data_IF_190107367835
#
_entry.id   IF_190107367835
#
_cell.length_a   1.000
_cell.length_b   1.000
_cell.length_c   1.000
_cell.angle_alpha   90.00
_cell.angle_beta   90.00
_cell.angle_gamma   90.00
#
_symmetry.space_group_name_H-M   'P 1'
#
loop_
_entity.id
_entity.type
_entity.pdbx_description
1 polymer ?
#
# COMPACT_ATOMS: atom_id res chain seq x y z
N UNK A 1 -25.65 4.41 36.41
CA UNK A 1 -23.92 3.98 36.57
C UNK A 1 -23.07 4.77 35.42
N UNK A 2 -22.86 5.70 36.50
CA UNK A 2 -22.62 7.17 35.73
C UNK A 2 -21.40 7.43 34.57
N UNK A 3 -21.43 7.78 33.75
CA UNK A 3 -20.36 8.20 32.58
C UNK A 3 -19.03 8.84 33.19
N UNK A 4 -17.94 7.97 33.07
CA UNK A 4 -16.58 9.12 33.34
C UNK A 4 -15.80 8.84 32.24
N UNK A 5 -16.32 9.01 31.08
CA UNK A 5 -15.40 9.12 29.87
C UNK A 5 -15.28 10.84 29.67
N UNK A 6 -13.64 11.17 29.83
CA UNK A 6 -13.42 12.60 28.81
C UNK A 6 -13.06 13.54 30.07
N UNK A 7 -13.56 13.35 31.70
CA UNK A 7 -12.83 14.33 32.77
C UNK A 7 -11.25 14.32 33.36
N UNK A 8 -10.52 13.29 32.30
CA UNK A 8 -9.06 13.39 32.87
C UNK A 8 -8.14 13.60 31.77
N UNK A 9 -7.99 15.11 31.34
CA UNK A 9 -6.98 14.94 29.82
C UNK A 9 -5.86 14.53 30.44
N UNK A 10 -4.59 14.72 29.83
CA UNK A 10 -3.19 14.03 30.17
C UNK A 10 -2.66 14.07 31.44
N UNK A 11 -2.46 13.20 32.34
CA UNK A 11 -2.02 13.69 33.88
C UNK A 11 -0.59 13.56 34.07
N UNK A 12 0.10 12.51 32.84
CA UNK A 12 1.53 12.56 33.29
C UNK A 12 2.23 12.60 31.56
N UNK A 13 3.18 12.74 31.77
CA UNK A 13 4.08 12.67 30.68
C UNK A 13 4.91 11.78 30.92
N UNK A 14 5.18 10.23 29.99
CA UNK A 14 5.02 9.01 30.13
C UNK A 14 6.85 8.86 30.31
N UNK A 15 7.40 7.85 31.50
CA UNK A 15 8.49 8.07 31.30
C UNK A 15 8.99 6.78 30.25
N UNK A 16 8.67 6.38 29.37
CA UNK A 16 9.33 5.31 28.23
C UNK A 16 8.94 5.76 27.00
N UNK A 17 9.41 6.55 25.99
CA UNK A 17 9.32 6.75 24.56
C UNK A 17 9.47 5.24 23.94
N UNK A 18 7.91 5.07 22.97
CA UNK A 18 7.66 4.30 22.13
C UNK A 18 8.16 4.27 20.88
N UNK A 19 8.91 3.31 20.53
CA UNK A 19 9.83 3.59 19.17
C UNK A 19 8.66 4.02 17.63
N UNK A 20 9.60 4.90 17.29
CA UNK A 20 8.44 5.02 15.76
C UNK A 20 8.75 3.87 14.67
N UNK A 21 7.73 3.93 13.66
CA UNK A 21 7.67 2.93 12.86
C UNK A 21 7.14 3.81 11.85
N UNK A 22 7.95 4.39 10.79
CA UNK A 22 6.94 5.30 10.09
C UNK A 22 6.24 4.71 9.05
N UNK A 23 4.88 5.26 8.72
CA UNK A 23 3.22 4.55 8.46
C UNK A 23 2.64 3.59 9.30
N UNK A 24 2.86 3.78 10.54
CA UNK A 24 2.78 3.59 11.55
C UNK A 24 1.01 3.96 11.59
N UNK A 25 0.00 2.43 11.56
CA UNK A 25 -1.36 3.06 12.17
C UNK A 25 -0.86 3.62 13.22
N UNK A 26 -2.31 4.87 13.73
CA UNK A 26 -2.39 5.65 14.85
C UNK A 26 -2.84 4.32 16.01
N UNK A 27 -3.57 3.14 15.55
CA UNK A 27 -4.22 2.42 16.08
C UNK A 27 -2.89 1.51 16.69
N UNK A 28 -2.02 0.95 15.96
CA UNK A 28 -0.80 0.47 16.27
C UNK A 28 0.08 1.35 17.36
N UNK A 29 0.29 2.46 17.19
CA UNK A 29 0.82 3.48 17.70
C UNK A 29 0.16 3.42 19.09
N UNK A 30 -0.93 3.49 18.91
CA UNK A 30 -1.46 4.05 20.85
C UNK A 30 -1.80 2.50 21.36
N UNK A 31 -1.81 1.28 21.02
CA UNK A 31 -1.72 0.15 21.49
C UNK A 31 -0.18 -0.21 22.07
N UNK A 32 0.71 0.19 21.52
CA UNK A 32 1.73 0.13 21.69
C UNK A 32 2.72 1.18 22.82
N UNK A 33 1.93 2.21 23.05
CA UNK A 33 2.10 3.41 23.82
C UNK A 33 0.99 2.64 25.40
N UNK A 34 0.16 2.18 25.22
CA UNK A 34 -0.94 1.20 26.12
C UNK A 34 -0.28 0.45 26.50
N UNK A 35 0.36 -0.15 26.05
CA UNK A 35 1.42 -1.42 26.54
C UNK A 35 3.28 -1.00 26.91
N UNK A 36 3.68 0.21 26.80
CA UNK A 36 4.97 0.65 26.88
C UNK A 36 4.76 1.64 28.68
N UNK A 37 3.11 1.76 29.02
CA UNK A 37 2.99 2.27 30.11
C UNK A 37 1.72 1.19 31.20
N UNK A 38 2.18 -0.01 30.50
CA UNK A 38 1.70 -0.89 31.48
C UNK A 38 -0.54 -0.48 31.98
N UNK A 39 -0.71 -0.04 30.64
CA UNK A 39 -2.30 -0.08 30.50
C UNK A 39 -2.86 -0.60 29.49
N UNK A 40 -3.65 -0.46 30.14
CA UNK A 40 -4.95 -1.29 28.71
C UNK A 40 -5.03 -0.24 27.80
N UNK A 41 -5.53 -0.50 26.38
CA UNK A 41 -6.02 0.43 25.53
C UNK A 41 -7.26 1.24 25.70
N UNK A 42 -7.90 1.17 26.71
CA UNK A 42 -9.44 1.57 26.96
C UNK A 42 -8.97 2.51 27.71
N UNK A 43 -7.65 2.44 28.96
CA UNK A 43 -7.63 3.67 29.71
C UNK A 43 -7.02 4.33 29.31
N UNK A 44 -5.79 4.20 28.45
CA UNK A 44 -5.16 4.98 27.91
C UNK A 44 -6.16 6.37 27.08
N UNK A 45 -7.21 5.36 25.99
CA UNK A 45 -8.08 6.12 25.12
C UNK A 45 -8.82 7.11 25.96
N UNK A 46 -9.16 6.79 27.25
CA UNK A 46 -9.48 7.63 28.29
C UNK A 46 -9.58 8.93 28.10
N UNK A 47 -8.01 8.57 28.58
CA UNK A 47 -6.61 10.05 28.98
C UNK A 47 -6.86 10.98 27.26
N UNK A 48 -7.04 9.93 26.32
CA UNK A 48 -7.04 11.16 25.27
C UNK A 48 -8.23 11.71 24.69
N UNK A 49 -9.43 11.21 25.22
CA UNK A 49 -10.24 12.06 25.33
C UNK A 49 -11.40 10.84 24.95
N UNK A 50 -13.25 11.68 24.69
CA UNK A 50 -14.09 10.40 24.57
C UNK A 50 -14.54 10.21 23.62
N UNK A 51 -14.90 8.60 23.12
CA UNK A 51 -15.00 8.19 21.88
C UNK A 51 -16.10 6.62 22.13
N UNK A 52 -16.17 6.40 21.01
CA UNK A 52 -17.32 4.96 21.57
C UNK A 52 -15.92 3.81 21.19
N UNK A 53 -15.45 3.03 22.30
CA UNK A 53 -15.07 1.35 22.48
C UNK A 53 -15.86 1.26 20.85
N UNK A 54 -14.97 -0.06 20.51
CA UNK A 54 -15.23 -1.01 19.46
C UNK A 54 -15.98 -1.77 20.59
N UNK A 55 -16.95 -2.25 20.43
CA UNK A 55 -17.33 -3.70 20.54
C UNK A 55 -16.72 -4.89 21.32
N UNK A 56 -15.49 -4.58 20.71
CA UNK A 56 -14.49 -5.90 20.83
C UNK A 56 -13.54 -5.03 21.21
N UNK A 57 -11.98 -5.36 22.27
CA UNK A 57 -11.20 -4.46 22.38
C UNK A 57 -10.45 -5.63 21.67
N UNK A 58 -10.18 -5.77 20.04
CA UNK A 58 -9.64 -6.79 19.24
C UNK A 58 -9.56 -6.35 18.33
N UNK A 59 -8.51 -5.38 17.47
CA UNK A 59 -6.58 -5.54 17.66
C UNK A 59 -6.68 -4.39 16.66
N UNK A 60 -5.14 -3.46 16.59
CA UNK A 60 -4.64 -2.86 16.26
C UNK A 60 -5.11 -3.44 14.49
N UNK A 61 -4.81 -4.25 13.97
CA UNK A 61 -5.05 -5.25 12.89
C UNK A 61 -6.29 -4.74 12.43
N UNK A 62 -6.88 -4.48 12.85
CA UNK A 62 -8.44 -4.49 12.75
C UNK A 62 -9.29 -3.25 12.09
N UNK A 63 -8.55 -2.20 12.29
CA UNK A 63 -9.34 -0.70 12.53
C UNK A 63 -8.68 0.17 12.84
N UNK A 64 -8.70 1.35 12.30
CA UNK A 64 -7.82 2.49 12.51
C UNK A 64 -8.33 3.50 13.01
N UNK A 65 -7.75 4.11 14.31
CA UNK A 65 -7.76 5.36 15.27
C UNK A 65 -7.64 6.83 14.46
N UNK A 66 -8.72 7.39 14.64
CA UNK A 66 -8.98 8.67 14.11
C UNK A 66 -9.23 9.76 15.38
N UNK A 67 -8.50 11.17 15.39
CA UNK A 67 -8.93 11.65 16.66
C UNK A 67 -9.06 13.21 15.78
N UNK A 68 -10.08 14.26 16.62
CA UNK A 68 -9.72 15.79 16.61
C UNK A 68 -8.24 16.16 17.52
N UNK A 69 -8.66 17.48 16.90
CA UNK A 69 -7.10 18.24 17.39
C UNK A 69 -6.96 18.32 18.86
N UNK A 70 -7.66 18.60 19.49
CA UNK A 70 -7.42 18.30 20.71
C UNK A 70 -7.04 16.50 21.55
N UNK A 71 -7.70 16.08 21.02
CA UNK A 71 -7.16 14.57 21.29
C UNK A 71 -5.67 14.25 20.63
N UNK A 72 -5.31 14.82 19.76
CA UNK A 72 -3.97 15.08 19.00
C UNK A 72 -3.19 15.74 19.89
N UNK A 73 -3.62 16.66 20.95
CA UNK A 73 -2.68 17.48 21.56
C UNK A 73 -2.33 16.43 23.29
N UNK A 74 -3.80 15.92 23.51
CA UNK A 74 -3.46 14.97 24.39
C UNK A 74 -2.43 14.07 24.35
N UNK A 75 -2.41 13.34 23.10
CA UNK A 75 -2.07 11.67 22.74
C UNK A 75 -0.48 12.75 22.52
N UNK A 76 0.03 13.56 22.09
CA UNK A 76 1.45 14.66 21.95
C UNK A 76 1.54 14.47 23.33
N UNK A 77 0.87 14.75 24.42
CA UNK A 77 1.39 14.58 26.02
C UNK A 77 1.76 13.44 26.59
N UNK A 78 1.20 12.73 25.99
CA UNK A 78 0.75 11.44 26.79
C UNK A 78 2.34 10.62 25.84
N UNK A 79 2.46 11.02 24.60
CA UNK A 79 3.44 9.94 24.00
C UNK A 79 4.64 10.84 24.48
N UNK A 80 5.14 12.01 24.82
CA UNK A 80 6.15 12.76 25.14
C UNK A 80 6.39 13.66 23.52
N UNK A 81 5.86 13.78 22.94
CA UNK A 81 6.16 14.13 21.56
C UNK A 81 4.94 15.54 20.94
N UNK A 82 5.86 16.46 20.38
CA UNK A 82 5.24 17.51 19.78
C UNK A 82 3.95 16.84 18.60
N UNK A 83 3.00 17.83 18.54
CA UNK A 83 1.90 16.82 17.29
C UNK A 83 2.34 16.54 15.92
N UNK A 84 3.34 17.76 15.96
CA UNK A 84 3.55 17.94 14.52
C UNK A 84 4.77 16.85 13.80
N UNK A 85 5.85 16.22 15.39
CA UNK A 85 6.40 15.05 14.98
C UNK A 85 5.47 13.59 15.09
N UNK A 86 4.11 13.56 15.98
CA UNK A 86 3.21 12.54 15.28
C UNK A 86 2.72 12.64 14.03
N UNK A 87 2.28 13.74 13.47
CA UNK A 87 2.01 13.82 12.06
C UNK A 87 2.81 13.68 11.12
N UNK A 88 3.75 13.82 11.24
CA UNK A 88 4.93 13.18 10.52
C UNK A 88 5.13 11.74 10.24
N UNK A 89 5.15 10.98 11.63
CA UNK A 89 5.09 9.50 11.93
C UNK A 89 3.71 8.90 11.32
N UNK A 90 2.56 9.47 11.60
CA UNK A 90 0.91 8.70 11.43
C UNK A 90 0.65 9.33 10.49
N UNK A 91 0.28 8.55 9.13
CA UNK A 91 -0.32 9.43 8.10
C UNK A 91 -1.88 9.27 8.51
N UNK A 92 -2.48 9.11 9.33
CA UNK A 92 -3.77 9.43 9.73
C UNK A 92 -4.09 10.46 10.76
N UNK A 93 -3.39 11.00 11.48
CA UNK A 93 -2.96 12.22 11.98
C UNK A 93 -2.93 13.27 11.68
N UNK A 94 -2.65 13.22 9.72
CA UNK A 94 -2.47 14.68 9.09
C UNK A 94 -3.77 15.44 9.28
N UNK A 95 -3.82 16.58 8.92
CA UNK A 95 -5.18 17.63 8.82
C UNK A 95 -5.96 17.30 8.31
N UNK A 96 -6.24 16.41 6.97
CA UNK A 96 -6.80 16.21 6.25
C UNK A 96 -7.88 14.77 7.05
N UNK A 97 -6.99 14.35 7.49
CA UNK A 97 -7.94 12.50 8.52
C UNK A 97 -8.28 12.97 10.11
N UNK A 98 -8.08 14.26 10.58
CA UNK A 98 -8.56 14.54 11.63
C UNK A 98 -10.15 14.62 11.78
N UNK A 99 -10.67 14.35 12.88
CA UNK A 99 -12.16 14.47 13.02
C UNK A 99 -12.04 15.98 13.50
N UNK A 100 -13.51 16.45 13.12
CA UNK A 100 -14.13 17.59 12.69
C UNK A 100 -13.99 17.96 14.70
N UNK A 101 -13.97 19.44 14.65
CA UNK A 101 -14.39 19.79 15.82
C UNK A 101 -13.03 20.43 16.86
N UNK A 102 -12.43 21.34 17.37
CA UNK A 102 -11.67 21.41 18.26
C UNK A 102 -11.46 20.76 19.58
N UNK A 103 -13.53 20.70 19.91
CA UNK A 103 -12.75 20.71 21.59
C UNK A 103 -14.31 20.23 21.73
N UNK A 104 -14.79 19.25 22.35
CA UNK A 104 -13.88 18.19 23.71
C UNK A 104 -13.10 17.55 22.75
N UNK A 105 -12.25 16.72 23.49
CA UNK A 105 -11.29 15.85 23.01
C UNK A 105 -11.78 14.61 22.57
N UNK A 106 -11.90 14.44 21.11
CA UNK A 106 -12.71 13.03 21.02
C UNK A 106 -11.85 12.36 19.88
N UNK A 107 -12.06 10.85 19.98
CA UNK A 107 -11.60 9.71 18.87
C UNK A 107 -12.84 8.88 18.19
N UNK A 108 -12.43 8.43 17.55
CA UNK A 108 -13.40 7.40 16.82
C UNK A 108 -12.17 6.26 15.81
N UNK A 109 -12.75 5.34 16.04
CA UNK A 109 -12.37 3.44 15.99
C UNK A 109 -13.20 3.08 14.57
N UNK A 110 -13.31 3.09 13.75
CA UNK A 110 -13.99 2.64 13.03
C UNK A 110 -13.29 1.34 12.40
N UNK A 111 -13.73 0.02 11.91
CA UNK A 111 -13.57 -0.83 11.20
C UNK A 111 -12.80 -0.50 9.74
N UNK A 112 -13.53 -0.03 8.69
CA UNK A 112 -13.37 1.02 7.93
C UNK A 112 -12.53 1.83 8.21
N UNK A 113 -10.98 1.72 7.32
CA UNK A 113 -9.74 2.82 7.21
C UNK A 113 -10.41 3.62 6.53
N UNK A 114 -10.42 5.23 6.53
CA UNK A 114 -11.01 5.77 5.23
C UNK A 114 -10.16 5.99 3.84
N UNK A 115 -8.61 5.69 4.46
CA UNK A 115 -8.00 5.37 2.94
C UNK A 115 -6.53 4.37 3.33
N UNK A 116 -6.56 3.86 2.10
CA UNK A 116 -5.24 2.66 2.64
C UNK A 116 -6.01 1.30 2.83
N UNK A 117 -5.01 0.08 3.21
CA UNK A 117 -5.29 -0.45 4.28
C UNK A 117 -4.73 -0.66 5.80
N UNK A 118 -4.72 -1.11 6.41
CA UNK A 118 -3.84 -2.08 7.87
C UNK A 118 -3.21 -3.14 7.08
N UNK A 119 -2.19 -2.88 7.09
CA UNK A 119 -1.14 -4.25 6.53
C UNK A 119 -0.20 -4.38 7.89
N UNK A 120 0.53 -5.77 8.21
CA UNK A 120 1.22 -5.79 8.81
C UNK A 120 2.48 -5.21 9.06
N UNK A 121 3.79 -4.94 9.61
CA UNK A 121 4.59 -4.43 9.29
C UNK A 121 5.91 -5.56 9.43
N UNK A 122 7.14 -5.57 8.46
CA UNK A 122 7.99 -6.76 8.63
C UNK A 122 8.22 -6.52 10.33
N UNK A 123 8.23 -7.85 10.61
CA UNK A 123 8.79 -8.22 12.05
C UNK A 123 10.40 -8.14 11.99
N UNK A 124 10.63 -7.88 11.39
CA UNK A 124 12.56 -7.90 11.38
C UNK A 124 12.82 -6.47 11.22
N UNK A 125 11.97 -5.60 10.28
CA UNK A 125 12.28 -4.20 10.05
C UNK A 125 11.23 -3.77 11.71
N UNK A 126 10.54 -4.29 12.41
CA UNK A 126 10.09 -3.75 13.87
C UNK A 126 11.19 -3.71 14.78
N UNK A 127 11.41 -5.30 14.79
CA UNK A 127 12.61 -5.23 15.32
C UNK A 127 13.77 -4.40 15.53
N UNK A 128 14.15 -4.21 14.41
CA UNK A 128 15.51 -3.27 13.96
C UNK A 128 15.40 -1.66 14.78
N UNK A 129 14.09 -1.85 14.73
CA UNK A 129 13.72 -0.63 15.54
C UNK A 129 13.28 -0.21 16.63
N UNK A 130 13.82 -1.41 17.55
CA UNK A 130 13.07 -1.70 18.95
C UNK A 130 11.64 -2.14 19.26
N UNK A 131 11.19 -2.69 18.30
CA UNK A 131 9.78 -3.24 18.51
C UNK A 131 9.37 -4.44 18.16
N UNK A 132 9.13 -5.06 19.72
CA UNK A 132 9.11 -7.05 19.73
C UNK A 132 8.10 -7.49 19.58
N UNK A 133 6.69 -6.06 19.55
CA UNK A 133 5.33 -6.60 19.48
C UNK A 133 5.18 -6.63 18.26
N UNK A 134 3.79 -7.34 17.57
CA UNK A 134 3.55 -7.13 16.14
C UNK A 134 2.84 -5.20 15.97
N UNK A 135 3.36 -4.90 15.10
CA UNK A 135 2.51 -3.40 14.71
C UNK A 135 2.59 -3.55 13.50
N UNK A 136 1.25 -2.67 12.89
CA UNK A 136 0.68 -2.51 11.51
C UNK A 136 0.81 -1.28 11.44
N UNK A 137 1.12 -1.07 9.88
CA UNK A 137 1.13 0.00 8.47
C UNK A 137 -0.05 0.11 8.16
N UNK A 138 -0.23 2.01 8.07
CA UNK A 138 -1.18 2.34 6.45
C UNK A 138 -0.40 2.54 5.33
N UNK A 139 -0.88 1.37 4.38
CA UNK A 139 -0.53 1.37 3.06
C UNK A 139 -1.33 1.56 2.25
N UNK A 140 -0.90 1.68 0.91
CA UNK A 140 -1.85 2.32 -0.11
C UNK A 140 -2.33 0.62 -0.41
N UNK A 141 -1.87 -0.27 -0.64
CA UNK A 141 -1.96 -1.67 -0.89
C UNK A 141 -2.73 -2.49 0.10
N UNK A 142 -3.22 -3.70 -0.07
CA UNK A 142 -3.53 -4.83 0.62
C UNK A 142 -2.23 -5.53 1.07
N UNK A 143 -1.60 -5.14 0.27
CA UNK A 143 0.33 -6.06 0.90
C UNK A 143 0.72 -4.89 0.71
N UNK A 144 2.09 -5.85 1.21
CA UNK A 144 3.42 -5.16 1.07
C UNK A 144 4.42 -6.32 0.89
N UNK A 145 5.61 -5.67 -0.26
CA UNK A 145 7.21 -7.08 0.15
C UNK A 145 8.22 -5.62 0.42
N UNK A 146 8.65 -6.44 1.72
CA UNK A 146 9.89 -6.27 2.37
C UNK A 146 11.21 -6.81 1.12
N UNK A 147 12.04 -5.86 0.75
CA UNK A 147 13.02 -6.56 0.33
C UNK A 147 14.22 -6.62 0.95
N UNK A 148 14.44 -5.83 1.73
CA UNK A 148 15.48 -5.54 2.96
C UNK A 148 15.34 -7.65 3.22
N UNK A 149 14.53 -8.22 3.78
CA UNK A 149 14.00 -9.30 4.90
C UNK A 149 13.36 -10.04 4.03
N UNK A 150 13.38 -9.62 2.73
CA UNK A 150 12.82 -10.88 1.42
C UNK A 150 11.20 -11.71 2.27
N UNK A 151 10.26 -10.79 2.56
CA UNK A 151 8.68 -10.69 3.00
C UNK A 151 7.46 -10.13 2.72
N UNK A 152 6.91 -11.18 2.58
CA UNK A 152 5.41 -10.44 1.93
C UNK A 152 4.77 -10.38 3.33
N UNK A 153 3.79 -9.24 3.68
CA UNK A 153 2.95 -9.44 4.67
C UNK A 153 1.69 -8.14 4.02
N UNK A 154 0.37 -8.64 4.36
CA UNK A 154 -0.86 -8.77 3.99
C UNK A 154 -1.73 -7.85 5.10
N UNK A 155 -2.70 -7.55 4.72
CA UNK A 155 -4.20 -6.93 5.55
C UNK A 155 -4.91 -8.87 5.83
N UNK A 156 -4.85 -9.56 5.66
CA UNK A 156 -4.65 -10.95 6.25
C UNK A 156 -4.78 -11.15 7.81
N UNK A 157 -6.09 -11.44 8.28
CA UNK A 157 -6.29 -11.51 9.55
C UNK A 157 -6.89 -13.04 10.05
N UNK A 158 -6.56 -13.83 8.77
CA UNK A 158 -6.82 -15.54 9.51
C UNK A 158 -5.96 -15.94 10.05
N UNK A 159 -5.53 -17.50 9.93
CA UNK A 159 -4.89 -18.39 10.08
C UNK A 159 -2.96 -18.31 9.53
N UNK A 160 -1.79 -18.80 10.42
CA UNK A 160 -0.83 -18.78 9.88
C UNK A 160 -0.58 -18.95 8.43
N UNK A 161 0.53 -18.37 7.61
CA UNK A 161 1.10 -17.60 8.29
C UNK A 161 0.63 -16.48 8.34
N UNK A 162 1.11 -15.08 9.05
CA UNK A 162 1.01 -14.00 9.08
C UNK A 162 1.82 -13.14 8.48
N UNK A 163 2.79 -13.16 8.17
CA UNK A 163 4.10 -12.89 7.49
C UNK A 163 4.71 -14.38 6.49
N UNK A 164 4.60 -13.94 5.00
CA UNK A 164 5.33 -14.94 4.33
C UNK A 164 6.50 -15.03 3.93
N UNK A 165 7.64 -15.88 3.63
CA UNK A 165 8.87 -15.92 3.60
C UNK A 165 9.06 -16.03 2.73
N UNK A 166 9.94 -15.30 1.82
CA UNK A 166 9.95 -15.22 0.03
C UNK A 166 10.87 -15.94 -0.27
N UNK A 167 11.96 -16.68 0.96
CA UNK A 167 13.35 -17.71 0.10
C UNK A 167 12.81 -18.26 -0.91
N UNK A 168 11.17 -19.30 -0.95
CA UNK A 168 10.93 -19.70 -2.35
C UNK A 168 10.93 -19.13 -3.24
N UNK A 169 10.90 -17.86 -3.27
CA UNK A 169 9.99 -17.35 -4.28
C UNK A 169 11.14 -16.08 -5.09
N UNK A 170 12.38 -16.55 -5.58
CA UNK A 170 13.70 -15.41 -5.52
C UNK A 170 12.90 -14.27 -6.83
N UNK A 171 12.06 -14.86 -8.03
CA UNK A 171 11.66 -13.92 -8.93
C UNK A 171 10.48 -13.18 -8.25
N UNK A 172 9.60 -12.88 -7.20
CA UNK A 172 9.02 -12.06 -6.64
C UNK A 172 9.73 -10.96 -6.03
N UNK A 173 10.92 -11.03 -5.18
CA UNK A 173 11.77 -10.73 -4.50
C UNK A 173 12.41 -9.55 -6.22
N UNK A 174 12.89 -10.15 -7.02
CA UNK A 174 13.01 -9.54 -8.28
C UNK A 174 12.50 -8.74 -8.54
N UNK A 175 10.99 -8.91 -9.43
CA UNK A 175 10.24 -8.31 -9.69
C UNK A 175 9.72 -7.14 -8.72
N UNK A 176 9.96 -7.09 -7.46
CA UNK A 176 9.34 -6.43 -6.21
C UNK A 176 10.66 -4.92 -6.49
N UNK A 177 12.02 -5.58 -6.61
CA UNK A 177 13.18 -4.55 -6.60
C UNK A 177 12.95 -3.83 -8.24
N UNK A 178 12.13 -4.45 -9.46
CA UNK A 178 12.37 -4.16 -10.84
C UNK A 178 11.06 -2.76 -10.94
N UNK A 179 9.61 -3.15 -9.83
CA UNK A 179 8.58 -2.21 -9.48
C UNK A 179 9.57 -0.93 -8.88
N UNK A 180 10.51 -1.29 -7.76
CA UNK A 180 10.85 -0.32 -7.28
C UNK A 180 11.85 0.61 -8.44
N UNK A 181 12.35 0.25 -9.10
CA UNK A 181 12.96 0.82 -10.95
C UNK A 181 12.64 1.74 -11.36
N UNK A 182 11.37 0.84 -11.86
CA UNK A 182 10.01 1.58 -12.42
C UNK A 182 9.82 2.92 -11.83
N UNK A 183 9.34 2.83 -10.66
CA UNK A 183 8.26 3.60 -10.15
C UNK A 183 9.42 5.01 -9.75
N UNK A 184 11.05 4.77 -9.46
CA UNK A 184 12.29 5.68 -9.05
C UNK A 184 12.51 6.21 -10.12
N UNK A 185 12.28 5.53 -11.67
CA UNK A 185 12.63 6.29 -12.57
C UNK A 185 11.79 7.13 -13.01
N UNK A 186 10.72 6.60 -13.21
CA UNK A 186 9.16 7.55 -13.98
C UNK A 186 8.16 7.77 -12.98
N UNK A 187 8.67 7.69 -11.47
CA UNK A 187 7.35 8.38 -10.70
C UNK A 187 6.23 8.10 -10.52
N UNK A 188 5.00 8.71 -10.87
CA UNK A 188 3.97 8.32 -10.66
C UNK A 188 3.46 7.23 -12.05
N UNK A 189 4.38 7.83 -13.27
CA UNK A 189 3.70 7.04 -14.82
C UNK A 189 4.17 5.61 -14.51
N UNK A 190 5.22 5.64 -13.53
CA UNK A 190 5.64 4.00 -13.38
C UNK A 190 4.77 3.56 -12.04
N UNK A 191 4.69 4.11 -11.67
CA UNK A 191 3.47 3.34 -10.34
C UNK A 191 2.67 2.82 -11.35
N UNK A 192 1.51 3.94 -12.19
CA UNK A 192 0.33 3.82 -12.37
C UNK A 192 0.56 2.90 -13.68
N UNK A 193 1.81 2.69 -14.70
CA UNK A 193 2.31 1.52 -15.57
C UNK A 193 2.09 -0.11 -14.72
N UNK A 194 2.05 -0.26 -13.59
CA UNK A 194 2.56 -1.29 -12.61
C UNK A 194 1.07 -1.54 -12.17
N UNK A 195 0.39 -0.54 -11.86
CA UNK A 195 -1.28 -0.68 -11.37
C UNK A 195 -2.01 -1.25 -12.08
N UNK A 196 -1.51 -0.58 -14.01
CA UNK A 196 -2.08 -1.70 -15.22
C UNK A 196 -2.09 -2.79 -15.00
N UNK A 197 -0.51 -3.07 -15.42
CA UNK A 197 -0.05 -4.23 -15.72
C UNK A 197 -0.65 -5.68 -14.49
N UNK A 198 -0.75 -4.85 -13.19
CA UNK A 198 -1.07 -5.98 -12.14
C UNK A 198 -2.71 -6.07 -12.07
N UNK A 199 -3.48 -4.80 -12.82
CA UNK A 199 -4.66 -5.12 -13.03
C UNK A 199 -5.19 -6.41 -14.31
N UNK A 200 -4.59 -6.34 -15.37
CA UNK A 200 -4.35 -7.31 -16.32
C UNK A 200 -4.37 -8.24 -16.08
N UNK A 201 -3.07 -8.75 -15.26
CA UNK A 201 -3.26 -10.47 -14.46
C UNK A 201 -3.51 -10.40 -13.53
N UNK A 202 -3.92 -9.79 -12.82
CA UNK A 202 -5.42 -10.54 -11.39
C UNK A 202 -5.89 -11.13 -12.23
N UNK A 203 -6.74 -9.91 -13.05
CA UNK A 203 -8.35 -10.66 -14.29
C UNK A 203 -7.98 -12.17 -14.41
N UNK A 204 -6.73 -12.41 -15.22
CA UNK A 204 -6.27 -13.05 -15.76
C UNK A 204 -6.50 -14.33 -14.25
N UNK A 205 -5.66 -14.01 -13.30
CA UNK A 205 -5.82 -14.72 -12.31
C UNK A 205 -7.38 -15.13 -11.59
N UNK A 206 -7.71 -14.19 -12.11
CA UNK A 206 -9.54 -14.82 -11.26
C UNK A 206 -10.10 -15.82 -12.37
N UNK A 207 -9.67 -15.87 -13.76
CA UNK A 207 -10.44 -16.56 -14.46
C UNK A 207 -9.47 -18.12 -14.75
N UNK A 208 -8.26 -18.12 -14.00
CA UNK A 208 -7.49 -18.96 -14.39
C UNK A 208 -6.29 -19.04 -13.10
N UNK A 209 -7.07 -19.45 -11.68
CA UNK A 209 -6.34 -19.29 -10.60
C UNK A 209 -5.55 -21.15 -10.85
N UNK A 210 -5.80 -21.46 -11.59
CA UNK A 210 -5.03 -23.06 -11.06
C UNK A 210 -4.37 -23.20 -12.23
N UNK A 211 -3.44 -22.08 -12.55
CA UNK A 211 -2.56 -22.07 -13.96
C UNK A 211 -1.23 -22.69 -12.85
N UNK A 212 -0.16 -23.71 -13.33
CA UNK A 212 0.34 -24.66 -12.57
C UNK A 212 1.35 -23.55 -12.20
N UNK A 213 1.93 -22.62 -13.10
CA UNK A 213 3.26 -21.56 -12.19
C UNK A 213 2.89 -21.02 -11.17
N UNK A 214 1.50 -20.58 -10.92
CA UNK A 214 0.96 -19.48 -9.71
C UNK A 214 0.74 -20.84 -8.75
N UNK A 215 0.02 -22.08 -8.90
CA UNK A 215 0.02 -22.77 -7.82
C UNK A 215 1.21 -23.58 -7.82
N UNK A 216 2.40 -23.56 -7.98
CA UNK A 216 3.53 -24.09 -7.20
C UNK A 216 3.93 -22.73 -6.97
N UNK A 217 4.30 -21.50 -7.09
CA UNK A 217 3.98 -20.24 -5.94
C UNK A 217 3.85 -20.09 -4.96
N UNK A 218 2.44 -20.69 -4.77
CA UNK A 218 1.76 -20.34 -3.46
C UNK A 218 1.98 -21.57 -2.52
N UNK A 219 2.60 -23.01 -3.28
CA UNK A 219 2.85 -24.18 -2.50
C UNK A 219 4.40 -23.89 -1.87
N UNK A 220 4.95 -23.13 -2.83
CA UNK A 220 6.73 -23.16 -1.99
C UNK A 220 6.57 -22.40 -0.90
N UNK A 221 5.59 -21.30 -0.57
CA UNK A 221 5.36 -20.62 0.67
C UNK A 221 4.28 -20.87 1.38
N UNK A 222 3.76 -22.17 1.31
CA UNK A 222 2.53 -22.56 2.42
C UNK A 222 1.27 -22.04 1.75
N UNK A 223 0.89 -21.53 1.14
CA UNK A 223 -0.21 -21.12 0.59
C UNK A 223 -1.16 -21.61 -0.46
N UNK A 224 -2.17 -21.40 0.01
CA UNK A 224 -3.63 -22.26 -0.91
C UNK A 224 -3.66 -21.49 -1.90
N UNK A 225 -3.41 -21.91 -3.69
CA UNK A 225 -3.10 -21.37 -4.75
C UNK A 225 -4.63 -20.27 -5.02
N UNK A 226 -5.78 -20.63 -4.78
CA UNK A 226 -7.11 -20.09 -4.73
C UNK A 226 -7.28 -19.07 -3.54
N UNK A 227 -6.45 -18.83 -2.67
CA UNK A 227 -6.78 -18.15 -1.42
C UNK A 227 -6.83 -16.71 -2.12
N UNK A 228 -7.56 -15.31 -1.92
CA UNK A 228 -7.57 -13.98 -2.58
C UNK A 228 -6.08 -13.40 -2.32
N UNK A 229 -5.78 -13.36 -0.98
CA UNK A 229 -4.22 -13.03 -0.19
C UNK A 229 -3.36 -13.11 -1.11
N UNK A 230 -3.73 -14.49 -1.66
CA UNK A 230 -1.97 -15.40 -2.26
C UNK A 230 -2.08 -14.98 -3.73
N UNK A 231 -3.33 -14.48 -4.31
CA UNK A 231 -3.25 -13.94 -5.89
C UNK A 231 -2.15 -12.56 -6.00
N UNK A 232 -1.95 -11.90 -5.21
CA UNK A 232 -1.30 -10.48 -5.44
C UNK A 232 0.27 -10.55 -5.04
N UNK A 233 0.64 -12.33 -4.74
CA UNK A 233 2.15 -12.29 -4.32
C UNK A 233 2.61 -13.41 -5.73
N UNK A 234 1.52 -14.37 -6.25
CA UNK A 234 1.63 -15.41 -7.20
C UNK A 234 1.92 -14.83 -8.92
N UNK A 235 1.16 -13.62 -9.01
CA UNK A 235 0.71 -13.14 -10.01
C UNK A 235 2.05 -12.16 -10.25
N UNK A 236 2.51 -11.78 -8.86
CA UNK A 236 3.21 -10.45 -9.32
C UNK A 236 4.84 -10.55 -10.19
N UNK A 237 5.67 -11.59 -10.52
CA UNK A 237 6.28 -11.79 -11.21
C UNK A 237 5.91 -11.12 -12.57
N UNK A 238 4.53 -10.86 -13.11
CA UNK A 238 3.91 -11.24 -14.21
C UNK A 238 3.75 -10.04 -14.70
N UNK A 239 2.85 -9.24 -13.68
CA UNK A 239 2.33 -7.98 -13.80
C UNK A 239 3.76 -6.79 -13.65
N UNK A 240 5.20 -7.13 -12.92
CA UNK A 240 6.16 -6.09 -13.29
C UNK A 240 6.28 -6.24 -14.78
N UNK A 241 6.75 -7.84 -15.42
CA UNK A 241 6.99 -7.76 -16.77
C UNK A 241 6.07 -7.05 -17.96
N UNK A 242 5.03 -7.66 -17.62
CA UNK A 242 3.39 -6.84 -18.64
C UNK A 242 3.84 -5.30 -18.49
N UNK A 243 3.91 -4.37 -17.03
CA UNK A 243 3.98 -3.25 -17.09
C UNK A 243 5.59 -2.68 -17.70
N UNK A 244 6.71 -3.50 -18.01
CA UNK A 244 7.58 -3.32 -18.69
C UNK A 244 7.49 -2.87 -20.11
N UNK A 245 6.24 -3.67 -20.44
CA UNK A 245 6.18 -3.92 -22.10
C UNK A 245 5.16 -3.30 -22.06
N UNK A 246 4.43 -2.91 -21.70
CA UNK A 246 3.85 -1.42 -21.25
C UNK A 246 4.06 -0.41 -21.46
N UNK A 247 5.29 0.27 -21.02
CA UNK A 247 6.18 0.96 -20.54
C UNK A 247 6.75 0.79 -22.18
N UNK A 248 7.63 -0.06 -22.82
CA UNK A 248 8.42 0.14 -24.09
C UNK A 248 7.41 0.21 -25.36
N UNK A 249 5.90 -0.73 -25.26
CA UNK A 249 5.13 0.58 -25.80
C UNK A 249 4.53 1.67 -25.92
N UNK A 250 4.36 2.59 -24.74
CA UNK A 250 4.94 3.63 -24.79
C UNK A 250 5.87 4.43 -25.13
N UNK A 251 6.77 4.03 -25.18
CA UNK A 251 8.32 4.71 -25.29
C UNK A 251 8.33 4.71 -26.79
N UNK A 252 7.84 3.54 -27.62
CA UNK A 252 7.97 3.65 -29.15
C UNK A 252 7.32 4.69 -29.70
N UNK A 253 6.46 5.26 -29.07
CA UNK A 253 5.08 6.05 -29.56
C UNK A 253 4.65 5.86 -30.58
N UNK A 254 5.32 4.72 -31.68
CA UNK A 254 4.62 4.47 -32.37
C UNK A 254 2.90 3.82 -32.47
N UNK A 255 1.85 4.26 -32.94
CA UNK A 255 0.21 3.86 -32.50
C UNK A 255 -0.78 3.56 -33.77
N UNK A 256 0.16 2.92 -35.06
CA UNK A 256 -0.31 2.31 -36.31
C UNK A 256 -0.81 0.83 -35.38
N UNK A 257 -1.46 0.58 -36.86
CA UNK A 257 -2.32 -0.78 -36.38
C UNK A 257 -1.53 -1.82 -36.60
N UNK A 258 -0.09 -1.79 -37.48
CA UNK A 258 0.71 -2.15 -37.24
C UNK A 258 1.62 -2.63 -35.97
N UNK A 259 1.85 -1.22 -35.65
CA UNK A 259 2.99 -1.21 -34.15
C UNK A 259 1.79 -1.77 -32.92
N UNK A 260 0.44 -2.08 -33.34
CA UNK A 260 -0.18 -2.32 -31.61
C UNK A 260 -0.13 -4.32 -31.94
N UNK A 261 -0.20 -4.30 -33.82
CA UNK A 261 -0.48 -5.85 -34.15
C UNK A 261 1.35 -6.84 -33.31
N UNK A 262 2.00 -5.78 -33.39
CA UNK A 262 3.64 -6.30 -33.35
C UNK A 262 3.31 -6.37 -32.01
N UNK A 263 3.27 -5.57 -30.78
CA UNK A 263 3.32 -5.71 -29.97
C UNK A 263 2.17 -6.54 -28.93
N UNK A 264 1.23 -6.72 -29.81
CA UNK A 264 0.78 -7.89 -29.21
C UNK A 264 0.86 -8.97 -29.65
N UNK A 265 2.03 -9.28 -30.74
CA UNK A 265 2.62 -10.47 -30.44
C UNK A 265 3.13 -10.21 -29.79
N UNK A 266 4.45 -9.80 -29.14
CA UNK A 266 5.04 -9.85 -27.74
C UNK A 266 4.72 -9.81 -26.26
N UNK A 267 3.54 -9.49 -26.45
CA UNK A 267 2.71 -9.86 -25.13
C UNK A 267 2.26 -11.55 -25.23
N UNK A 268 1.35 -11.54 -26.69
CA UNK A 268 1.50 -12.82 -26.48
C UNK A 268 2.70 -13.91 -26.36
N UNK A 269 3.69 -13.66 -26.66
CA UNK A 269 4.97 -14.38 -26.85
C UNK A 269 5.47 -14.72 -24.68
N UNK A 270 5.30 -13.43 -24.10
CA UNK A 270 5.31 -13.22 -23.00
C UNK A 270 4.04 -14.36 -22.23
N UNK A 271 2.72 -14.48 -22.56
CA UNK A 271 1.55 -14.95 -21.56
C UNK A 271 2.00 -16.46 -22.37
N UNK A 272 2.82 -17.14 -23.34
CA UNK A 272 2.94 -18.48 -23.80
C UNK A 272 4.22 -18.74 -22.49
N UNK A 273 5.40 -17.88 -22.38
CA UNK A 273 6.36 -18.01 -21.63
C UNK A 273 5.53 -18.40 -20.18
N UNK A 274 4.48 -17.84 -19.84
CA UNK A 274 4.24 -17.78 -18.70
C UNK A 274 2.96 -19.15 -18.62
N UNK A 275 2.47 -19.89 -19.52
CA UNK A 275 1.91 -21.06 -19.19
C UNK A 275 0.12 -20.25 -19.47
N UNK A 276 0.03 -18.75 -19.80
CA UNK A 276 -1.10 -18.83 -20.12
C UNK A 276 -1.71 -18.56 -21.79
N UNK A 277 -1.60 -19.53 -22.90
CA UNK A 277 -1.62 -19.92 -24.22
C UNK A 277 -2.98 -19.53 -24.50
N UNK A 278 -3.91 -20.37 -23.32
CA UNK A 278 -5.61 -20.59 -23.26
C UNK A 278 -6.30 -19.74 -22.61
N UNK A 279 -5.64 -18.60 -22.33
CA UNK A 279 -6.58 -17.65 -21.28
C UNK A 279 -6.61 -16.84 -22.55
N UNK A 280 -8.02 -16.74 -22.25
CA UNK A 280 -8.93 -15.67 -23.68
C UNK A 280 -8.66 -14.01 -22.33
N UNK A 281 -7.75 -13.28 -22.54
CA UNK A 281 -7.19 -12.54 -21.53
C UNK A 281 -7.44 -10.96 -22.44
N UNK A 282 -7.60 -10.88 -23.36
CA UNK A 282 -7.33 -10.13 -24.90
C UNK A 282 -8.56 -8.56 -23.96
N UNK A 283 -9.47 -8.69 -23.55
CA UNK A 283 -10.24 -7.60 -23.12
C UNK A 283 -9.65 -6.48 -22.54
N UNK A 284 -8.62 -6.90 -21.64
CA UNK A 284 -7.91 -6.40 -21.04
C UNK A 284 -7.22 -5.23 -21.08
N UNK A 285 -6.05 -6.00 -22.09
CA UNK A 285 -5.20 -5.64 -22.62
C UNK A 285 -5.37 -4.56 -24.37
N UNK A 286 -6.82 -5.05 -24.82
CA UNK A 286 -7.65 -4.07 -25.78
C UNK A 286 -7.84 -2.76 -24.97
N UNK A 287 -8.64 -2.71 -23.79
CA UNK A 287 -9.10 -1.60 -23.38
C UNK A 287 -8.34 -0.58 -22.88
N UNK A 288 -6.60 -0.96 -22.54
CA UNK A 288 -5.61 -0.65 -22.08
C UNK A 288 -5.05 0.12 -23.69
N UNK A 289 -5.04 -0.69 -24.54
CA UNK A 289 -4.55 -0.25 -26.03
C UNK A 289 -5.32 1.07 -26.33
N UNK A 290 -6.56 0.91 -26.33
CA UNK A 290 -7.31 2.15 -26.76
C UNK A 290 -7.37 2.88 -25.83
N UNK A 291 -7.32 3.07 -24.76
CA UNK A 291 -6.83 4.08 -23.86
C UNK A 291 -5.46 5.02 -23.70
N UNK A 292 -4.52 4.02 -24.35
CA UNK A 292 -3.12 4.54 -25.44
C UNK A 292 -3.04 4.72 -26.36
N UNK A 293 -4.46 5.19 -27.19
CA UNK A 293 -4.03 4.87 -28.56
C UNK A 293 -3.94 6.24 -29.12
N UNK A 294 -3.61 7.34 -28.39
CA UNK A 294 -3.19 8.60 -28.61
C UNK A 294 -1.50 8.68 -28.09
N UNK A 295 -0.47 9.09 -29.10
CA UNK A 295 0.66 8.78 -28.17
C UNK A 295 0.31 10.43 -27.08
N UNK A 296 1.32 10.78 -26.40
CA UNK A 296 1.93 11.53 -25.20
C UNK A 296 2.23 13.29 -26.23
N UNK A 297 1.30 13.99 -25.58
CA UNK A 297 1.57 15.27 -26.25
C UNK A 297 3.01 15.83 -25.44
N UNK A 298 4.16 16.17 -26.42
CA UNK A 298 4.94 16.57 -26.25
C UNK A 298 5.21 16.94 -24.89
N UNK A 299 6.64 16.67 -24.09
CA UNK A 299 6.95 17.71 -22.69
C UNK A 299 6.64 19.55 -23.09
N UNK A 300 5.60 19.82 -22.16
CA UNK A 300 5.78 21.03 -21.99
C UNK A 300 7.24 21.93 -21.67
N UNK A 301 7.52 22.63 -22.64
CA UNK A 301 8.55 23.43 -22.88
C UNK A 301 8.77 24.58 -21.95
N UNK A 302 9.02 24.73 -20.50
CA UNK A 302 8.98 25.76 -19.84
C UNK A 302 10.19 26.11 -20.08
N UNK A 303 10.16 27.38 -20.43
CA UNK A 303 11.41 28.29 -20.65
C UNK A 303 12.29 28.17 -19.19
N UNK A 304 13.25 28.90 -19.83
CA UNK A 304 14.41 29.09 -19.09
C UNK A 304 15.09 28.35 -17.75
N UNK A 305 16.54 28.31 -18.29
CA UNK A 305 17.53 28.03 -17.49
C UNK A 305 18.21 26.86 -16.41
N UNK A 306 19.05 26.17 -16.96
CA UNK A 306 19.65 25.29 -16.30
C UNK A 306 20.06 24.02 -16.97
N UNK A 307 21.71 23.62 -16.96
CA UNK A 307 21.95 22.37 -17.90
C UNK A 307 21.58 21.27 -16.75
N UNK A 308 21.19 21.24 -15.60
CA UNK A 308 20.07 19.90 -14.76
C UNK A 308 18.84 19.26 -14.74
N UNK A 309 18.42 19.71 -16.37
CA UNK A 309 16.81 19.39 -16.86
C UNK A 309 17.26 17.69 -17.13
N UNK A 310 17.48 17.00 -15.85
CA UNK A 310 16.62 15.47 -15.80
C UNK A 310 15.15 15.55 -16.42
N UNK A 311 15.78 14.82 -17.70
CA UNK A 311 14.79 14.63 -19.07
C UNK A 311 13.93 14.07 -18.22
N UNK A 312 12.57 14.10 -17.79
CA UNK A 312 11.48 13.61 -17.19
C UNK A 312 10.85 12.94 -18.98
N UNK A 313 11.03 11.66 -19.03
CA UNK A 313 10.64 11.08 -19.55
C UNK A 313 9.10 10.80 -19.53
N UNK A 314 8.39 11.60 -20.09
CA UNK A 314 6.96 11.97 -20.40
C UNK A 314 6.43 10.46 -21.26
N UNK A 315 5.20 9.77 -20.37
CA UNK A 315 4.40 8.93 -21.09
C UNK A 315 3.79 9.53 -21.80
N UNK A 316 2.68 8.48 -22.37
CA UNK A 316 1.03 9.21 -22.84
C UNK A 316 0.72 10.14 -21.35
N UNK A 317 0.20 11.12 -22.42
CA UNK A 317 -1.24 11.98 -21.57
C UNK A 317 -1.99 10.70 -20.91
N UNK A 318 -2.23 10.69 -20.33
CA UNK A 318 -3.11 9.79 -19.59
C UNK A 318 -2.39 9.18 -17.89
N UNK A 319 -1.47 9.23 -17.89
CA UNK A 319 -0.40 8.91 -16.79
C UNK A 319 -0.24 9.72 -15.93
N UNK A 320 -0.85 11.35 -16.13
CA UNK A 320 -0.50 12.50 -15.13
C UNK A 320 -1.61 12.54 -14.57
N UNK A 321 -2.92 11.84 -14.37
CA UNK A 321 -4.34 12.01 -14.12
C UNK A 321 -4.55 11.95 -12.37
N UNK A 322 -3.42 10.66 -11.77
CA UNK A 322 -3.54 10.35 -10.35
C UNK A 322 -2.62 11.01 -9.83
N UNK A 323 -3.25 12.02 -9.71
CA UNK A 323 -2.40 13.44 -8.47
C UNK A 323 -2.27 12.99 -7.06
N UNK A 324 -2.42 11.62 -6.70
CA UNK A 324 -2.31 10.94 -5.51
C UNK A 324 -1.49 9.43 -6.00
N UNK A 325 -0.23 9.81 -5.50
CA UNK A 325 0.72 8.36 -5.05
C UNK A 325 0.37 7.30 -4.12
N UNK A 326 -0.55 8.11 -3.22
CA UNK A 326 -1.08 7.14 -1.89
C UNK A 326 -2.56 6.51 -2.44
N UNK A 327 -2.70 6.48 -3.51
CA UNK A 327 -4.14 5.68 -3.68
C UNK A 327 -3.63 4.26 -3.89
N UNK A 328 -4.74 2.91 -3.97
CA UNK A 328 -4.71 1.81 -4.29
C UNK A 328 -4.15 1.36 -5.58
N UNK A 329 -3.46 0.16 -5.57
CA UNK A 329 -3.20 -0.20 -7.24
C UNK A 329 -4.97 0.25 -8.41
N UNK A 330 -6.12 0.04 -7.65
CA UNK A 330 -7.12 0.21 -8.80
C UNK A 330 -7.55 1.29 -8.77
N UNK A 331 -7.07 2.01 -7.74
CA UNK A 331 -6.98 3.78 -8.07
C UNK A 331 -6.22 4.68 -8.71
N UNK A 332 -4.78 3.81 -8.68
CA UNK A 332 -3.70 4.17 -9.36
C UNK A 332 -3.81 3.88 -10.95
N UNK A 333 -4.48 2.73 -11.36
CA UNK A 333 -4.77 2.01 -12.78
C UNK A 333 -5.38 3.21 -13.61
N UNK A 334 -4.98 3.46 -14.95
CA UNK A 334 -5.72 4.09 -16.33
C UNK A 334 -6.80 3.10 -16.57
N UNK A 335 -6.62 2.12 -16.25
CA UNK A 335 -8.40 1.05 -16.76
C UNK A 335 -9.23 0.65 -15.49
N UNK A 336 -10.61 0.94 -16.25
CA UNK A 336 -11.70 1.23 -15.82
C UNK A 336 -12.48 -0.21 -15.08
#
# INVERSE_FOLDING_TARGET
MADRAGVWGPRLRLRVPVPRLADESTGSFVNRLAHAHELELGDLLDRVGTGRQPVSPRLPALAELYVNRAALDHLAVLSGRAPHRLQLALTNLQDRFLLPGDDPARWQWPFEVREGHVVRCCDLCALARGVREAAWLVWPDQWRVCLRHRRFTDDHRGQDPHVVRLEGLPEVVRAHADRLRLEGRFGAAGAELFADGFQVVARWWERTPDLWSWTQRAWRVGLEARELRTGPLVIYPEAVQLAREMLRYEQRGERTRAARAVWVGEVQQLMAGWGLEDVDGWDELAQWLDHHAQPAAAPFADGAGGADRRRRRVLAVGHSRLAESSGSLRERSCMV
#
